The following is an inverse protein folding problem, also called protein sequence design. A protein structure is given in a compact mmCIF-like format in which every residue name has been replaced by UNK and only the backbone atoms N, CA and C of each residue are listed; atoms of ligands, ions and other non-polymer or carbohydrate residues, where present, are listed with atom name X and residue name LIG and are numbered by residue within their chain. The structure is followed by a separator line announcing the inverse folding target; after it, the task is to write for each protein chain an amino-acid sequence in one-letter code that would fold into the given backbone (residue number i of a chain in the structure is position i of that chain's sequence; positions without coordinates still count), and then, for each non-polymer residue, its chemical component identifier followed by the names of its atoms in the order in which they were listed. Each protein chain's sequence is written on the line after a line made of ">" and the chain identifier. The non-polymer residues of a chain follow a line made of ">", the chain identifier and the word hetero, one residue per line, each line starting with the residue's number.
data_IF_694970755816
#
_entry.id   IF_694970755816
#
_cell.length_a   1.000
_cell.length_b   1.000
_cell.length_c   1.000
_cell.angle_alpha   90.00
_cell.angle_beta   90.00
_cell.angle_gamma   90.00
#
_symmetry.space_group_name_H-M   'P 1'
#
loop_
_entity.id
_entity.type
_entity.pdbx_description
1 polymer ?
#
# COMPACT_ATOMS: atom_id res chain seq x y z
N UNK A 1 -13.96 3.04 -16.53
CA UNK A 1 -12.98 4.00 -15.67
C UNK A 1 -13.90 4.13 -14.66
N UNK A 2 -13.31 3.56 -13.14
CA UNK A 2 -14.42 3.08 -11.94
C UNK A 2 -13.28 4.57 -11.29
N UNK A 3 -12.12 4.93 -11.04
CA UNK A 3 -11.68 5.73 -10.66
C UNK A 3 -12.37 6.77 -10.07
N UNK A 4 -13.04 7.17 -8.64
CA UNK A 4 -13.67 8.27 -8.49
C UNK A 4 -13.49 9.09 -7.12
N UNK A 5 -12.57 9.81 -7.34
CA UNK A 5 -11.58 10.57 -5.67
C UNK A 5 -13.22 11.35 -4.51
N UNK A 6 -13.40 10.70 -3.29
CA UNK A 6 -14.32 11.50 -2.50
C UNK A 6 -13.41 11.95 -1.38
N UNK A 7 -12.53 11.08 -0.93
CA UNK A 7 -11.90 11.08 0.07
C UNK A 7 -10.55 10.64 -0.41
N UNK A 8 -10.37 9.17 -0.89
CA UNK A 8 -9.17 8.94 -1.11
C UNK A 8 -8.06 9.85 -1.81
N UNK A 9 -6.68 9.72 -2.27
CA UNK A 9 -6.09 10.14 -2.71
C UNK A 9 -5.84 10.57 -4.17
N UNK A 10 -6.26 9.32 -4.62
CA UNK A 10 -6.05 8.82 -6.11
C UNK A 10 -6.90 7.98 -6.92
N UNK A 11 -8.65 8.43 -5.89
CA UNK A 11 -9.55 7.38 -6.63
C UNK A 11 -10.33 6.30 -6.48
N UNK A 12 -9.34 6.03 -5.15
CA UNK A 12 -9.58 4.49 -4.68
C UNK A 12 -11.11 4.15 -4.53
N UNK A 13 -11.54 5.27 -4.04
CA UNK A 13 -13.00 5.24 -3.74
C UNK A 13 -13.69 4.71 -4.21
N UNK A 14 -13.77 5.13 -5.69
CA UNK A 14 -14.32 4.02 -6.81
C UNK A 14 -14.30 2.91 -7.37
N UNK A 15 -12.80 2.78 -7.09
CA UNK A 15 -12.18 1.12 -7.22
C UNK A 15 -13.07 -0.04 -6.05
N UNK A 16 -12.99 0.37 -4.86
CA UNK A 16 -13.15 -0.27 -3.94
C UNK A 16 -14.75 -0.27 -3.83
N UNK A 17 -15.82 0.45 -4.42
CA UNK A 17 -17.28 0.46 -4.48
C UNK A 17 -17.32 -0.49 -5.21
N UNK A 18 -16.72 -0.18 -6.65
CA UNK A 18 -17.01 -1.22 -7.72
C UNK A 18 -16.36 -2.77 -7.53
N UNK A 19 -15.64 -3.03 -6.85
CA UNK A 19 -14.79 -4.18 -6.44
C UNK A 19 -16.04 -4.73 -5.27
N UNK A 20 -16.33 -4.02 -4.33
CA UNK A 20 -17.58 -4.69 -3.44
C UNK A 20 -19.01 -5.28 -3.96
N UNK A 21 -19.57 -4.57 -4.74
CA UNK A 21 -20.30 -5.03 -6.00
C UNK A 21 -20.01 -6.03 -6.69
N UNK A 22 -19.20 -5.95 -7.73
CA UNK A 22 -18.97 -7.46 -8.31
C UNK A 22 -18.79 -8.45 -7.14
N UNK A 23 -17.91 -8.56 -5.95
CA UNK A 23 -17.67 -9.43 -5.28
C UNK A 23 -18.42 -10.15 -4.56
N UNK A 24 -19.74 -8.85 -4.61
CA UNK A 24 -21.27 -8.59 -3.43
C UNK A 24 -20.79 -9.62 -1.87
N UNK A 25 -19.20 -8.71 -1.66
CA UNK A 25 -19.34 -8.73 0.05
C UNK A 25 -20.00 -7.32 0.83
N UNK A 26 -20.91 -8.36 1.69
CA UNK A 26 -21.82 -7.40 2.37
C UNK A 26 -21.40 -6.46 3.58
N UNK A 27 -20.01 -7.14 4.32
CA UNK A 27 -19.66 -6.27 5.71
C UNK A 27 -18.76 -4.80 5.50
N UNK A 28 -17.92 -4.68 4.42
CA UNK A 28 -17.24 -3.76 4.36
C UNK A 28 -15.94 -3.02 5.32
N UNK A 29 -15.88 -4.10 6.13
CA UNK A 29 -15.05 -4.06 7.59
C UNK A 29 -13.41 -3.92 7.01
N UNK A 30 -12.68 -3.12 7.87
CA UNK A 30 -11.34 -2.17 7.33
C UNK A 30 -10.52 -2.36 8.30
N UNK A 31 -9.06 -2.90 7.88
CA UNK A 31 -8.11 -2.13 8.28
C UNK A 31 -7.22 -1.51 7.42
N UNK A 32 -7.11 -0.10 7.81
CA UNK A 32 -5.82 0.73 7.50
C UNK A 32 -4.95 1.27 8.07
N UNK A 33 -3.60 1.08 7.89
CA UNK A 33 -2.69 1.64 7.94
C UNK A 33 -1.31 2.16 7.43
N UNK A 34 -1.01 3.16 8.23
CA UNK A 34 -0.53 4.80 7.37
C UNK A 34 -1.80 5.68 6.76
N UNK A 35 -2.85 6.21 7.82
CA UNK A 35 -3.78 6.76 7.42
C UNK A 35 -3.51 8.52 7.48
N UNK A 36 -2.15 8.70 8.49
CA UNK A 36 -2.21 10.22 8.81
C UNK A 36 -3.57 10.53 9.32
N UNK A 37 -3.82 12.12 9.12
CA UNK A 37 -4.98 12.49 10.06
C UNK A 37 -6.38 11.92 9.19
N UNK A 38 -6.58 10.89 8.81
CA UNK A 38 -7.57 10.43 7.77
C UNK A 38 -8.01 11.32 6.78
N UNK A 39 -7.97 12.42 6.27
CA UNK A 39 -8.67 13.60 5.49
C UNK A 39 -8.50 12.64 4.14
N UNK A 40 -7.35 12.52 4.02
CA UNK A 40 -7.26 11.76 2.80
C UNK A 40 -6.65 10.19 2.98
N UNK A 41 -7.65 8.96 3.21
CA UNK A 41 -7.88 7.75 3.32
C UNK A 41 -8.05 7.20 2.20
N UNK A 42 -7.99 5.45 2.08
CA UNK A 42 -8.45 4.98 1.03
C UNK A 42 -9.55 4.27 1.94
N UNK A 43 -10.07 4.18 2.97
CA UNK A 43 -11.44 3.48 4.01
C UNK A 43 -12.13 4.55 4.02
N UNK A 44 -11.97 5.90 4.49
CA UNK A 44 -13.11 6.81 4.76
C UNK A 44 -14.03 6.95 3.91
N UNK A 45 -13.98 6.92 2.84
CA UNK A 45 -15.42 6.06 2.01
C UNK A 45 -16.19 5.52 2.19
N UNK A 46 -15.17 4.07 2.24
CA UNK A 46 -16.60 2.91 3.28
C UNK A 46 -17.09 3.41 4.51
N UNK A 47 -16.14 3.99 5.70
CA UNK A 47 -16.42 4.46 6.84
C UNK A 47 -17.82 5.17 6.65
N UNK A 48 -18.01 5.99 5.94
CA UNK A 48 -19.02 7.18 6.01
C UNK A 48 -20.07 6.54 5.19
N UNK A 49 -19.68 6.15 4.40
CA UNK A 49 -21.42 5.50 3.24
C UNK A 49 -21.80 4.30 4.06
N UNK A 50 -21.19 3.56 4.46
CA UNK A 50 -21.59 2.21 4.79
C UNK A 50 -21.57 1.53 6.20
N UNK A 51 -20.62 2.74 7.45
CA UNK A 51 -20.67 2.33 8.85
C UNK A 51 -20.17 1.16 9.22
N UNK A 52 -19.18 0.38 8.11
CA UNK A 52 -18.65 -0.97 8.80
C UNK A 52 -17.86 -0.57 10.22
N UNK A 53 -17.33 -2.04 10.41
CA UNK A 53 -15.93 -1.89 11.55
C UNK A 53 -15.09 -1.55 11.23
N UNK A 54 -14.26 -0.62 11.59
CA UNK A 54 -12.92 -0.04 11.30
C UNK A 54 -11.92 -0.01 12.17
N UNK A 55 -10.85 -0.82 12.05
CA UNK A 55 -9.44 -0.10 12.70
C UNK A 55 -8.16 0.62 11.45
N UNK A 56 -8.18 1.79 12.44
CA UNK A 56 -7.06 2.77 11.98
C UNK A 56 -5.91 3.12 12.62
N UNK A 57 -4.66 3.00 11.71
CA UNK A 57 -3.41 3.04 12.56
C UNK A 57 -2.41 3.82 11.95
N UNK A 58 -1.57 4.74 12.93
CA UNK A 58 -0.98 5.85 12.22
C UNK A 58 -0.11 5.88 13.61
N UNK A 59 1.18 6.59 13.60
CA UNK A 59 1.95 7.18 14.64
C UNK A 59 1.97 8.60 15.06
N UNK A 60 1.16 9.62 14.05
CA UNK A 60 1.05 10.83 13.93
C UNK A 60 0.69 11.33 15.50
N UNK A 61 0.87 12.42 15.88
CA UNK A 61 1.16 13.33 17.51
C UNK A 61 -0.93 13.21 17.10
N UNK A 62 -1.30 13.57 18.09
CA UNK A 62 -2.86 13.76 18.23
C UNK A 62 -4.11 13.26 17.05
N UNK A 63 -3.50 11.71 16.78
CA UNK A 63 -3.90 11.03 16.14
C UNK A 63 -5.66 10.93 16.20
N UNK A 64 -6.35 10.92 17.92
CA UNK A 64 -7.90 10.59 18.08
C UNK A 64 -8.17 11.86 17.80
N UNK A 65 -7.77 13.30 17.83
CA UNK A 65 -8.26 14.74 18.19
C UNK A 65 -8.68 15.17 16.44
N UNK A 66 -7.28 14.52 15.83
CA UNK A 66 -7.23 15.18 14.54
C UNK A 66 -8.46 14.01 13.89
N UNK A 67 -8.64 12.74 13.65
CA UNK A 67 -9.84 12.53 13.11
C UNK A 67 -11.09 12.68 13.54
N UNK A 68 -11.26 12.42 15.24
CA UNK A 68 -12.49 12.16 15.77
C UNK A 68 -13.53 13.65 15.18
N UNK A 69 -12.88 14.79 14.70
CA UNK A 69 -14.02 16.03 14.20
C UNK A 69 -14.24 15.74 12.82
N UNK A 70 -13.94 14.67 12.07
CA UNK A 70 -14.35 14.63 10.82
C UNK A 70 -15.27 13.65 10.52
N UNK A 71 -15.35 12.75 11.51
CA UNK A 71 -16.41 11.45 11.50
C UNK A 71 -17.39 11.03 12.77
N UNK A 72 -18.59 10.51 12.17
CA UNK A 72 -19.67 10.48 13.01
C UNK A 72 -19.39 9.26 13.76
N UNK A 73 -18.64 9.41 14.77
CA UNK A 73 -18.47 7.96 15.54
C UNK A 73 -19.16 7.10 16.30
N UNK A 74 -20.96 8.16 16.53
CA UNK A 74 -21.72 7.44 16.80
C UNK A 74 -23.06 6.53 15.68
N UNK A 75 -22.30 6.49 14.35
CA UNK A 75 -22.97 5.77 13.78
C UNK A 75 -22.07 4.30 12.94
N UNK A 76 -20.58 4.35 13.46
CA UNK A 76 -19.82 3.47 12.88
C UNK A 76 -19.24 2.90 14.13
N UNK A 77 -18.58 1.82 13.97
CA UNK A 77 -17.42 1.44 15.34
C UNK A 77 -15.77 1.55 14.38
N UNK A 78 -15.50 2.55 14.68
CA UNK A 78 -14.14 2.83 14.41
C UNK A 78 -12.84 2.58 15.34
N UNK A 79 -12.05 1.95 15.20
CA UNK A 79 -10.90 2.40 16.45
C UNK A 79 -9.86 2.45 16.14
N UNK A 80 -9.17 3.53 16.56
CA UNK A 80 -7.69 4.28 16.44
C UNK A 80 -6.98 4.25 17.20
N UNK A 81 -6.04 4.06 16.52
CA UNK A 81 -4.67 2.79 17.12
C UNK A 81 -3.73 3.71 16.83
N UNK A 82 -2.88 4.57 17.95
CA UNK A 82 -1.43 5.57 17.35
C UNK A 82 -0.69 4.15 17.72
N UNK A 83 -0.26 3.76 16.34
CA UNK A 83 1.00 2.93 17.18
C UNK A 83 2.58 2.98 15.83
N UNK A 84 3.25 3.49 15.33
CA UNK A 84 4.17 2.65 14.75
C UNK A 84 4.67 0.84 14.60
N UNK A 85 3.87 0.79 13.62
CA UNK A 85 4.16 -0.19 12.79
C UNK A 85 5.68 -0.76 12.54
N UNK A 86 5.83 -1.93 12.73
CA UNK A 86 6.98 -2.79 11.84
C UNK A 86 6.38 -4.22 11.69
N UNK A 87 7.79 -5.06 11.33
CA UNK A 87 7.42 -6.56 11.20
C UNK A 87 7.22 -7.30 12.29
N UNK A 88 7.78 -6.39 13.33
CA UNK A 88 7.94 -7.04 14.76
C UNK A 88 6.41 -6.91 15.67
N UNK A 89 5.60 -5.91 15.56
CA UNK A 89 4.35 -5.66 15.90
C UNK A 89 3.20 -5.43 15.54
N UNK A 90 2.88 -5.82 14.25
CA UNK A 90 2.27 -5.91 13.40
C UNK A 90 0.95 -6.75 13.35
N UNK A 91 1.22 -8.30 13.87
CA UNK A 91 0.72 -8.98 14.28
C UNK A 91 -0.18 -9.22 15.68
N UNK A 92 0.62 -8.71 16.93
CA UNK A 92 -0.12 -8.12 18.24
C UNK A 92 -0.73 -7.10 17.93
N UNK A 93 -0.33 -6.07 17.31
CA UNK A 93 -1.35 -5.15 16.72
C UNK A 93 -2.70 -5.45 16.69
N UNK A 94 -2.61 -5.62 15.30
CA UNK A 94 -4.10 -6.50 14.97
C UNK A 94 -5.26 -7.37 15.39
N UNK A 95 -4.27 -8.43 16.22
CA UNK A 95 -4.84 -9.37 17.09
C UNK A 95 -5.45 -8.66 18.68
N UNK A 96 -4.74 -7.58 18.51
CA UNK A 96 -5.56 -6.74 20.05
C UNK A 96 -6.52 -5.91 19.49
N UNK A 97 -6.74 -5.28 18.40
CA UNK A 97 -7.24 -4.14 17.88
C UNK A 97 -8.79 -4.33 16.89
N UNK A 98 -8.42 -5.46 16.43
CA UNK A 98 -9.47 -6.07 15.53
C UNK A 98 -10.08 -7.16 15.79
N UNK A 99 -11.31 -7.20 16.44
CA UNK A 99 -11.74 -8.72 16.66
C UNK A 99 -12.97 -8.79 15.17
N UNK A 100 -12.86 -8.37 14.50
CA UNK A 100 -13.32 -8.28 12.99
C UNK A 100 -13.04 -9.68 11.52
N UNK A 101 -13.60 -9.97 11.13
CA UNK A 101 -13.43 -10.50 9.64
C UNK A 101 -13.06 -9.16 9.00
N UNK A 102 -11.95 -9.13 8.42
CA UNK A 102 -11.04 -7.98 7.93
C UNK A 102 -11.79 -8.08 6.36
N UNK A 103 -12.64 -7.11 5.49
CA UNK A 103 -12.83 -7.27 3.70
C UNK A 103 -11.82 -6.68 3.46
N UNK A 104 -10.99 -5.29 4.00
CA UNK A 104 -10.42 -4.63 3.19
C UNK A 104 -9.54 -4.45 4.10
N UNK A 105 -8.31 -4.47 3.79
CA UNK A 105 -6.71 -4.37 4.11
C UNK A 105 -5.86 -3.40 3.31
N UNK A 106 -5.70 -2.02 3.87
CA UNK A 106 -5.08 -0.88 3.41
C UNK A 106 -3.58 -0.76 3.67
N UNK A 107 -2.40 -0.77 3.38
CA UNK A 107 -1.30 -0.23 3.99
C UNK A 107 -0.20 0.19 3.19
N UNK A 108 -0.31 1.40 3.31
CA UNK A 108 0.58 2.57 2.61
C UNK A 108 1.25 3.70 4.22
N UNK A 109 2.53 3.40 4.68
CA UNK A 109 3.49 3.82 5.06
C UNK A 109 5.16 4.23 4.68
N UNK A 110 5.03 4.21 3.43
CA UNK A 110 6.15 5.26 3.01
C UNK A 110 7.78 4.49 3.65
N UNK A 111 7.36 2.76 3.57
CA UNK A 111 8.64 2.82 4.54
C UNK A 111 8.87 0.95 4.15
N UNK A 112 8.86 0.04 5.40
CA UNK A 112 9.22 -1.14 4.97
C UNK A 112 8.03 -2.11 5.10
N UNK A 113 6.88 -1.86 4.07
CA UNK A 113 5.91 -2.30 3.89
C UNK A 113 5.77 -4.11 3.21
N UNK A 114 6.85 -4.33 2.92
CA UNK A 114 6.71 -5.46 2.21
C UNK A 114 7.52 -6.25 3.36
N UNK A 115 8.35 -6.25 4.11
CA UNK A 115 8.10 -6.78 5.62
C UNK A 115 7.16 -6.92 6.37
N UNK A 116 6.40 -6.10 6.46
CA UNK A 116 5.19 -5.59 7.17
C UNK A 116 3.91 -6.84 6.79
N UNK A 117 4.26 -7.09 5.02
CA UNK A 117 2.95 -7.79 4.62
C UNK A 117 3.67 -8.65 4.11
N UNK A 118 4.70 -9.97 4.69
CA UNK A 118 5.44 -10.82 4.99
C UNK A 118 5.23 -11.40 5.87
N UNK A 119 4.72 -10.60 6.95
CA UNK A 119 4.61 -10.85 8.56
C UNK A 119 2.72 -11.37 8.67
N UNK A 120 2.54 -11.19 7.63
CA UNK A 120 0.59 -11.40 7.60
C UNK A 120 0.49 -12.58 7.17
N UNK A 121 -0.88 -13.04 7.96
CA UNK A 121 -1.28 -14.08 7.62
C UNK A 121 -1.87 -14.58 6.07
N UNK A 122 -1.87 -15.25 5.33
CA UNK A 122 -2.29 -15.31 3.94
C UNK A 122 -4.04 -15.08 3.99
N UNK A 123 -4.78 -14.71 3.40
CA UNK A 123 -5.85 -13.89 2.94
C UNK A 123 -6.74 -13.82 4.00
N UNK A 124 -5.95 -12.60 5.05
CA UNK A 124 -6.16 -11.84 6.12
C UNK A 124 -7.44 -10.95 5.30
N UNK A 125 -7.46 -10.32 4.46
CA UNK A 125 -9.04 -9.88 4.03
C UNK A 125 -9.50 -10.58 2.40
N UNK A 126 -10.19 -10.13 1.89
CA UNK A 126 -10.91 -10.27 1.00
C UNK A 126 -10.11 -9.60 -0.04
N UNK A 127 -10.39 -8.17 -0.13
CA UNK A 127 -9.22 -7.04 -0.86
C UNK A 127 -7.98 -6.58 -0.10
N UNK A 128 -6.92 -6.38 -0.80
CA UNK A 128 -5.67 -5.76 -0.60
C UNK A 128 -5.29 -4.92 -0.85
N UNK A 129 -4.88 -3.48 -0.27
CA UNK A 129 -4.39 -2.45 -1.22
C UNK A 129 -3.40 -2.30 -0.51
N UNK A 130 -1.91 -1.96 -1.45
CA UNK A 130 -0.91 -1.84 -1.17
C UNK A 130 -0.18 -0.62 -1.79
N UNK A 131 0.78 0.00 -1.24
CA UNK A 131 1.66 1.13 -1.88
C UNK A 131 2.72 0.36 -2.60
N UNK A 132 3.20 0.70 -3.83
CA UNK A 132 4.45 0.42 -4.47
C UNK A 132 5.31 1.49 -4.64
N UNK A 133 6.67 1.45 -4.92
CA UNK A 133 7.33 2.38 -5.46
C UNK A 133 7.44 1.89 -6.94
N UNK A 134 6.69 3.03 -7.83
CA UNK A 134 7.14 2.96 -9.16
C UNK A 134 8.30 2.91 -9.63
N UNK A 135 9.25 3.86 -9.01
CA UNK A 135 10.61 4.74 -9.44
C UNK A 135 11.32 3.16 -9.35
N UNK A 136 11.36 1.77 -8.92
CA UNK A 136 12.07 0.94 -9.65
C UNK A 136 11.80 -0.10 -10.62
N UNK A 137 10.63 0.42 -11.26
CA UNK A 137 9.98 -0.15 -12.67
C UNK A 137 9.56 -1.53 -12.46
N UNK A 138 9.43 -1.92 -13.66
CA UNK A 138 8.51 -3.43 -13.54
C UNK A 138 10.02 -4.81 -13.77
N UNK A 139 11.03 -4.26 -13.96
CA UNK A 139 12.27 -5.77 -13.77
C UNK A 139 12.29 -5.46 -12.76
N UNK A 140 12.71 -4.66 -11.61
CA UNK A 140 13.25 -5.00 -10.50
C UNK A 140 12.38 -5.54 -9.49
N UNK A 141 13.07 -6.61 -8.57
CA UNK A 141 12.58 -7.28 -7.71
C UNK A 141 13.18 -7.06 -6.12
N UNK A 142 12.61 -6.05 -5.87
CA UNK A 142 13.62 -5.17 -4.77
C UNK A 142 12.30 -5.12 -3.66
N UNK A 143 12.87 -4.57 -2.46
CA UNK A 143 12.56 -3.88 -1.97
C UNK A 143 13.56 -3.37 -0.44
N UNK A 144 13.15 -2.31 0.50
CA UNK A 144 14.49 -1.69 0.84
C UNK A 144 14.72 -2.79 2.34
N UNK A 145 15.76 -3.00 2.90
CA UNK A 145 15.93 -3.44 3.68
C UNK A 145 14.80 -3.51 5.08
N UNK A 146 14.63 -4.44 5.81
CA UNK A 146 14.06 -4.61 7.31
C UNK A 146 14.31 -3.90 8.21
N UNK A 147 15.05 -2.45 8.72
CA UNK A 147 15.68 -1.78 9.52
C UNK A 147 14.81 -1.22 10.40
N UNK A 148 14.81 -1.04 11.43
CA UNK A 148 13.84 -0.57 12.21
C UNK A 148 14.30 0.83 12.63
N UNK A 149 12.81 1.86 12.84
CA UNK A 149 12.48 2.98 12.37
C UNK A 149 12.89 3.51 10.80
N UNK A 150 12.88 2.93 9.92
CA UNK A 150 13.31 2.92 8.60
C UNK A 150 11.85 4.74 8.44
N UNK A 151 12.98 5.44 7.78
CA UNK A 151 12.37 6.57 7.32
C UNK A 151 13.01 7.17 5.96
N UNK A 152 12.05 7.66 4.97
CA UNK A 152 12.60 7.32 3.47
C UNK A 152 13.34 8.87 3.46
N UNK A 153 13.00 9.86 4.30
CA UNK A 153 13.80 10.86 3.85
C UNK A 153 14.82 10.65 4.56
N UNK A 154 15.42 10.45 5.58
CA UNK A 154 16.42 9.54 5.92
C UNK A 154 17.46 8.46 5.47
N UNK A 155 16.98 7.94 4.46
CA UNK A 155 17.62 6.78 4.32
C UNK A 155 17.66 7.20 2.86
N UNK A 156 16.94 8.24 1.84
CA UNK A 156 17.76 8.90 0.30
C UNK A 156 17.27 10.59 0.72
N UNK A 157 17.98 11.38 0.53
CA UNK A 157 17.56 13.03 0.60
C UNK A 157 16.18 13.42 -0.35
N UNK A 158 16.50 12.45 -1.44
CA UNK A 158 15.51 12.59 -2.66
C UNK A 158 13.83 11.76 -2.46
N UNK A 159 13.82 11.20 -1.30
CA UNK A 159 12.43 10.43 -0.39
C UNK A 159 11.67 9.46 -1.93
N UNK A 160 12.84 9.05 -2.97
CA UNK A 160 12.68 8.27 -3.79
C UNK A 160 12.79 6.73 -3.43
N UNK A 161 13.72 6.32 -2.67
CA UNK A 161 13.97 4.80 -2.07
C UNK A 161 13.43 4.73 -0.90
N UNK A 162 12.08 3.92 -0.83
CA UNK A 162 11.23 3.05 -0.16
C UNK A 162 10.70 1.92 -0.68
N UNK A 163 9.88 1.05 0.63
CA UNK A 163 9.06 -0.01 0.28
C UNK A 163 9.96 -0.49 -0.28
N UNK A 164 8.55 -1.44 -1.66
CA UNK A 164 8.81 -2.39 -3.00
C UNK A 164 8.47 -1.92 -4.07
N UNK A 165 9.35 -2.70 -4.73
CA UNK A 165 8.62 -2.60 -6.41
C UNK A 165 7.22 -3.80 -6.64
N UNK A 166 7.03 -3.05 -7.47
CA UNK A 166 5.80 -4.12 -8.13
C UNK A 166 5.52 -5.26 -8.06
N UNK A 167 6.65 -5.49 -8.91
CA UNK A 167 7.31 -7.24 -9.53
C UNK A 167 7.32 -8.20 -7.83
N UNK A 168 8.07 -7.20 -6.86
CA UNK A 168 8.08 -8.11 -5.52
C UNK A 168 6.88 -8.36 -4.78
N UNK A 169 6.00 -7.41 -5.25
CA UNK A 169 4.73 -7.40 -4.26
C UNK A 169 4.08 -8.29 -4.59
N UNK A 170 3.53 -8.35 -6.20
CA UNK A 170 3.01 -9.62 -6.75
C UNK A 170 3.21 -10.62 -6.09
N UNK A 171 4.65 -11.26 -6.31
CA UNK A 171 5.30 -12.45 -5.77
C UNK A 171 4.68 -12.48 -4.24
N UNK A 172 4.74 -11.52 -3.54
CA UNK A 172 4.86 -11.86 -2.15
C UNK A 172 3.14 -12.11 -1.92
N UNK A 173 2.52 -11.22 -2.70
CA UNK A 173 0.96 -11.26 -2.70
C UNK A 173 0.51 -12.35 -2.89
N UNK A 174 0.95 -13.23 -3.89
CA UNK A 174 1.03 -14.50 -4.55
C UNK A 174 0.92 -15.30 -3.62
N UNK A 175 2.13 -15.21 -3.18
CA UNK A 175 2.19 -16.59 -1.51
C UNK A 175 1.28 -16.17 -0.49
N UNK A 176 0.77 -14.88 -0.36
CA UNK A 176 -0.35 -14.84 0.72
C UNK A 176 -1.75 -15.11 0.23
N UNK A 177 -2.05 -15.93 -1.55
CA UNK A 177 -3.27 -16.43 -1.81
C UNK A 177 -4.04 -15.44 -2.06
N UNK A 178 -2.91 -14.19 -2.83
CA UNK A 178 -4.07 -12.97 -3.55
C UNK A 178 -3.80 -13.07 -4.84
N UNK A 179 -4.77 -12.36 -5.50
CA UNK A 179 -4.16 -12.48 -7.19
C UNK A 179 -4.51 -10.48 -7.64
N UNK A 180 -3.45 -10.36 -8.21
CA UNK A 180 -3.04 -8.90 -8.63
C UNK A 180 -4.40 -8.34 -9.66
N UNK A 181 -5.02 -7.28 -9.29
CA UNK A 181 -5.94 -7.38 -10.67
C UNK A 181 -6.01 -5.28 -11.33
N UNK A 182 -5.15 -5.25 -10.69
CA UNK A 182 -4.53 -3.69 -11.74
C UNK A 182 -3.81 -2.53 -10.55
N UNK A 183 -3.59 -1.34 -10.64
CA UNK A 183 -3.16 -0.37 -9.70
C UNK A 183 -4.21 0.87 -10.49
N UNK A 184 -4.46 1.73 -9.01
CA UNK A 184 -4.66 2.50 -9.36
C UNK A 184 -4.11 4.16 -10.96
N UNK A 185 -4.43 5.04 -11.17
CA UNK A 185 -3.87 5.66 -12.30
C UNK A 185 -2.75 6.32 -12.39
N UNK A 186 -2.39 6.50 -11.13
CA UNK A 186 -0.98 7.26 -10.58
C UNK A 186 -0.09 6.73 -10.09
N UNK A 187 -0.13 4.99 -10.14
CA UNK A 187 0.85 3.83 -10.16
C UNK A 187 1.79 3.67 -8.96
N UNK A 188 0.79 3.98 -7.66
CA UNK A 188 1.54 3.79 -6.59
C UNK A 188 0.66 2.89 -5.77
N UNK A 189 -0.37 2.46 -5.83
CA UNK A 189 -1.32 1.37 -4.94
C UNK A 189 -1.71 0.54 -6.27
N UNK A 190 -1.33 -0.60 -5.30
CA UNK A 190 -1.60 -1.81 -6.10
C UNK A 190 -2.92 -2.26 -5.70
N UNK A 191 -4.07 -3.06 -6.42
CA UNK A 191 -5.20 -3.95 -5.47
C UNK A 191 -5.04 -4.96 -6.47
N UNK A 192 -5.43 -6.05 -4.62
CA UNK A 192 -5.37 -7.57 -4.74
C UNK A 192 -6.55 -8.07 -4.31
N UNK A 193 -7.23 -9.36 -5.28
CA UNK A 193 -8.37 -10.06 -4.34
C UNK A 193 -7.69 -11.09 -3.83
N UNK A 194 -8.49 -12.20 -2.92
CA UNK A 194 -8.40 -12.91 -2.32
C UNK A 194 -8.39 -13.84 -3.60
N UNK A 195 -7.66 -15.46 -3.32
CA UNK A 195 -7.83 -16.33 -4.43
C UNK A 195 -8.82 -16.95 -4.39
N UNK A 196 -9.85 -16.98 -3.21
CA UNK A 196 -10.91 -17.54 -2.77
C UNK A 196 -12.35 -17.10 -3.86
N UNK A 197 -12.18 -16.14 -4.53
CA UNK A 197 -12.85 -15.24 -5.55
C UNK A 197 -12.67 -15.25 -6.90
N UNK A 198 -11.54 -16.71 -7.27
CA UNK A 198 -11.30 -16.51 -8.56
C UNK A 198 -12.36 -17.53 -9.23
N UNK A 199 -12.94 -17.82 -8.32
CA UNK A 199 -14.04 -18.67 -9.61
C UNK A 199 -15.53 -17.74 -9.60
N UNK A 200 -15.54 -16.30 -9.80
CA UNK A 200 -16.34 -15.67 -9.95
C UNK A 200 -15.98 -15.27 -11.49
N UNK A 201 -16.73 -15.11 -12.24
CA UNK A 201 -17.25 -14.37 -13.65
C UNK A 201 -16.60 -13.13 -14.05
N UNK A 202 -16.10 -12.29 -12.82
CA UNK A 202 -15.14 -11.11 -12.95
C UNK A 202 -14.04 -11.23 -13.41
N UNK A 203 -13.62 -12.12 -12.29
CA UNK A 203 -12.08 -12.31 -13.11
C UNK A 203 -11.82 -13.03 -14.28
N UNK A 204 -12.54 -13.62 -14.75
CA UNK A 204 -12.40 -14.31 -16.43
C UNK A 204 -12.11 -12.43 -17.17
N UNK A 205 -12.48 -11.19 -16.88
CA UNK A 205 -12.51 -10.37 -17.56
C UNK A 205 -11.63 -9.06 -17.39
N UNK A 206 -10.58 -10.08 -16.18
CA UNK A 206 -9.50 -9.11 -15.75
C UNK A 206 -8.16 -8.91 -16.74
N UNK A 207 -7.59 -8.34 -17.50
CA UNK A 207 -6.48 -8.62 -18.54
C UNK A 207 -5.43 -7.71 -17.73
N UNK A 208 -4.55 -8.45 -16.94
CA UNK A 208 -3.36 -7.67 -16.46
C UNK A 208 -2.59 -7.59 -17.93
N UNK A 209 -2.22 -6.32 -17.92
CA UNK A 209 -1.23 -5.45 -18.96
C UNK A 209 0.18 -5.95 -18.23
N UNK A 210 1.12 -5.96 -19.36
CA UNK A 210 2.15 -5.74 -18.92
C UNK A 210 2.80 -4.83 -17.76
N UNK A 211 3.65 -5.29 -17.05
CA UNK A 211 3.93 -4.03 -15.76
C UNK A 211 4.56 -3.01 -15.88
N UNK A 212 4.66 -2.70 -17.01
CA UNK A 212 5.31 -1.05 -17.25
C UNK A 212 4.00 -0.29 -17.39
N UNK A 213 3.00 -1.03 -17.98
CA UNK A 213 1.51 0.12 -17.64
C UNK A 213 1.47 0.36 -16.17
N UNK A 214 2.33 -0.11 -15.37
CA UNK A 214 1.83 -0.08 -13.90
C UNK A 214 2.95 0.55 -12.97
N UNK A 215 3.80 1.17 -14.14
CA UNK A 215 4.71 1.16 -12.96
C UNK A 215 5.31 3.18 -14.34
N UNK A 216 4.84 3.01 -15.10
CA UNK A 216 5.17 4.40 -15.70
C UNK A 216 4.26 5.73 -15.71
N UNK A 217 4.96 6.40 -14.16
CA UNK A 217 3.90 7.21 -13.56
C UNK A 217 4.26 8.98 -13.57
N UNK A 218 2.99 9.50 -13.86
CA UNK A 218 3.59 11.32 -13.90
C UNK A 218 3.77 12.10 -12.42
N UNK A 219 3.97 11.12 -10.99
CA UNK A 219 4.12 11.37 -10.03
C UNK A 219 5.95 12.02 -10.12
N UNK A 220 5.31 13.32 -9.89
CA UNK A 220 6.94 14.27 -9.50
C UNK A 220 7.62 14.66 -8.44
N UNK A 221 7.30 13.84 -7.22
CA UNK A 221 7.82 14.49 -5.57
C UNK A 221 9.02 13.83 -5.12
N UNK A 222 10.10 14.74 -5.72
CA UNK A 222 11.38 14.24 -5.04
C UNK A 222 11.77 15.47 -4.89
N UNK A 223 12.95 15.17 -3.69
CA UNK A 223 13.98 16.13 -3.65
C UNK A 223 15.06 16.13 -3.92
N UNK A 224 16.04 17.78 -4.17
CA UNK A 224 17.18 17.85 -4.08
C UNK A 224 17.90 18.12 -2.40
N UNK A 225 19.26 17.97 -2.57
CA UNK A 225 19.89 17.99 -1.42
C UNK A 225 19.33 18.94 -0.13
N UNK A 226 18.82 20.28 -0.58
CA UNK A 226 18.85 21.48 -0.08
C UNK A 226 17.10 21.19 0.24
N UNK A 227 16.86 19.87 -0.01
CA UNK A 227 15.24 19.78 0.56
C UNK A 227 14.23 20.55 -0.74
N UNK A 228 14.57 21.12 -1.64
CA UNK A 228 13.63 21.83 -2.72
C UNK A 228 13.28 20.63 -3.59
N UNK A 229 12.19 21.10 -4.44
CA UNK A 229 11.38 19.99 -5.51
C UNK A 229 12.19 19.65 -6.82
N UNK A 230 12.75 18.29 -7.03
CA UNK A 230 13.47 18.30 -8.00
C UNK A 230 12.59 18.12 -9.25
N UNK A 231 11.20 17.66 -8.19
CA UNK A 231 10.53 17.27 -10.08
C UNK A 231 11.19 16.18 -11.10
N UNK A 232 12.20 15.38 -10.62
CA UNK A 232 12.85 14.15 -11.85
C UNK A 232 11.15 13.20 -11.92
N UNK A 233 11.88 12.74 -13.10
CA UNK A 233 10.82 12.33 -14.00
C UNK A 233 11.30 10.81 -14.77
N UNK A 234 10.46 10.08 -15.26
CA UNK A 234 11.33 8.66 -15.95
C UNK A 234 12.13 8.08 -15.32
N UNK A 235 13.03 7.57 -16.16
CA UNK A 235 14.75 7.01 -15.55
C UNK A 235 15.37 7.39 -15.09
N UNK A 236 15.26 9.19 -15.26
CA UNK A 236 16.65 10.05 -14.01
C UNK A 236 16.04 9.50 -12.08
N UNK A 237 14.87 9.15 -11.94
CA UNK A 237 14.04 8.61 -10.93
C UNK A 237 15.07 8.06 -10.16
N UNK A 238 15.08 6.52 -11.32
CA UNK A 238 16.09 5.29 -10.72
C UNK A 238 17.12 5.36 -10.89
N UNK A 239 17.87 6.53 -11.62
CA UNK A 239 19.07 6.57 -11.59
C UNK A 239 19.47 7.95 -9.97
N UNK A 240 18.65 8.10 -9.57
CA UNK A 240 18.92 9.37 -8.62
C UNK A 240 19.37 8.36 -7.28
N UNK A 241 18.72 7.80 -7.23
CA UNK A 241 18.92 6.56 -6.17
C UNK A 241 20.01 5.23 -6.70
N UNK A 242 20.17 5.10 -7.51
CA UNK A 242 20.87 3.76 -7.97
C UNK A 242 22.04 3.23 -7.14
N UNK A 243 23.19 4.04 -6.18
CA UNK A 243 23.98 4.18 -4.89
C UNK A 243 22.84 3.70 -3.65
N UNK A 244 21.83 3.68 -3.67
CA UNK A 244 21.03 3.16 -2.55
C UNK A 244 21.32 1.62 -2.50
N UNK A 245 21.31 1.33 -1.34
CA UNK A 245 20.94 -0.21 -1.02
C UNK A 245 19.91 -0.73 -0.87
N UNK A 246 19.20 -2.18 -1.64
CA UNK A 246 17.80 -2.82 -1.60
C UNK A 246 18.25 -4.39 -1.43
N UNK A 247 17.01 -4.78 -0.98
CA UNK A 247 17.16 -5.70 -0.42
C UNK A 247 16.78 -6.98 -1.97
N UNK A 248 17.44 -7.48 -2.82
CA UNK A 248 16.96 -8.09 -4.23
C UNK A 248 16.38 -9.89 -4.01
N UNK A 249 15.09 -9.79 -4.19
CA UNK A 249 14.48 -10.55 -4.21
C UNK A 249 14.54 -12.00 -4.83
N UNK A 250 14.85 -11.66 -5.90
CA UNK A 250 14.73 -12.69 -7.18
C UNK A 250 15.45 -13.70 -6.94
N UNK A 251 15.00 -15.00 -7.06
CA UNK A 251 15.36 -16.09 -7.07
C UNK A 251 15.26 -16.43 -6.01
N UNK A 252 14.43 -16.32 -4.92
CA UNK A 252 13.77 -15.75 -3.32
C UNK A 252 15.53 -16.07 -2.36
N UNK A 253 16.57 -15.25 -3.00
CA UNK A 253 17.27 -14.49 -2.08
C UNK A 253 17.52 -13.26 -1.70
N UNK A 254 17.85 -13.09 -0.81
CA UNK A 254 17.83 -11.99 0.24
C UNK A 254 19.22 -11.00 0.76
N UNK A 255 19.65 -10.77 -0.87
CA UNK A 255 20.90 -10.11 -0.65
C UNK A 255 20.80 -8.79 -1.03
N UNK A 256 21.44 -8.19 0.18
CA UNK A 256 21.69 -6.85 -0.17
C UNK A 256 22.77 -6.04 -0.97
N UNK A 257 22.17 -5.71 -1.98
CA UNK A 257 22.70 -4.90 -3.57
C UNK A 257 22.56 -3.28 -3.59
N UNK A 258 23.33 -3.02 -4.26
CA UNK A 258 22.92 -1.51 -4.48
C UNK A 258 22.05 -1.43 -6.25
N UNK A 259 21.22 -0.83 -6.16
CA UNK A 259 20.27 -1.06 -7.52
C UNK A 259 21.29 -0.52 -8.81
N UNK A 260 22.02 -0.06 -8.68
CA UNK A 260 23.18 0.32 -9.94
C UNK A 260 23.53 -1.32 -9.91
N UNK A 261 23.85 -2.43 -9.30
CA UNK A 261 24.28 -3.95 -9.79
C UNK A 261 23.27 -4.52 -10.97
N UNK A 262 22.07 -4.29 -9.98
CA UNK A 262 21.17 -5.00 -10.94
C UNK A 262 20.42 -4.39 -12.03
N UNK A 263 20.97 -3.47 -12.59
CA UNK A 263 20.84 -2.19 -14.02
C UNK A 263 22.02 -3.04 -15.01
N UNK A 264 22.52 -3.94 -14.51
CA UNK A 264 24.27 -3.84 -15.40
C UNK A 264 23.67 -5.32 -15.94
#
# INVERSE_FOLDING_TARGET
>A
DVEVKVFSQNGEDGILDCLFNKLKVDSKNFVEIGVGDYRESNTRFLYQKYHPKGLIIDYIDDMEKKVKPFLNFWKGDLTICKKKIDSKNILDVINKNCNFEIDVFSLDIDSIDYWIIDELKPNISKIFIAEYNHVFGSELEVTVPNISGFERNSYHYSNLCYGMSLKALIKLMEKKDYYFIGSNVQKNNAFFISNDFKKEKFFNNIEIKSLDNYTNSNIRESLNKDSSLSYLSGDKKLKEIEECKVINLKDNKKDLVKIKELLS
#
